data_IF_207214126883
#
_entry.id   IF_207214126883
#
_cell.length_a   1.000
_cell.length_b   1.000
_cell.length_c   1.000
_cell.angle_alpha   90.00
_cell.angle_beta   90.00
_cell.angle_gamma   90.00
#
_symmetry.space_group_name_H-M   'P 1'
#
loop_
_entity.id
_entity.type
_entity.pdbx_description
1 polymer ?
#
# COMPACT_ATOMS: atom_id res chain seq x y z
N UNK A 1 -21.70 -10.84 -14.04
CA UNK A 1 -21.70 -8.53 -14.16
C UNK A 1 -20.96 -7.87 -13.63
N UNK A 2 -19.43 -7.33 -13.62
CA UNK A 2 -18.84 -5.95 -13.11
C UNK A 2 -19.85 -5.35 -12.58
N UNK A 3 -20.42 -4.88 -11.36
CA UNK A 3 -20.93 -3.73 -10.79
C UNK A 3 -19.74 -3.07 -10.70
N UNK A 4 -19.84 -1.59 -11.72
CA UNK A 4 -18.17 -0.70 -12.54
C UNK A 4 -18.46 0.59 -10.91
N UNK A 5 -18.54 0.14 -9.73
CA UNK A 5 -18.59 0.38 -8.14
C UNK A 5 -17.48 1.27 -7.88
N UNK A 6 -16.83 2.22 -8.53
CA UNK A 6 -15.95 3.06 -8.39
C UNK A 6 -15.99 4.23 -6.91
N UNK A 7 -15.39 4.15 -6.00
CA UNK A 7 -15.61 5.47 -4.80
C UNK A 7 -16.52 5.34 -3.60
N UNK A 8 -17.46 3.73 -3.86
CA UNK A 8 -18.31 2.96 -2.70
C UNK A 8 -17.56 2.65 -1.64
N UNK A 9 -18.07 2.64 -0.46
CA UNK A 9 -17.56 1.55 0.50
C UNK A 9 -17.42 0.28 0.56
N UNK A 10 -16.81 -0.89 1.20
CA UNK A 10 -16.82 -1.91 0.81
C UNK A 10 -18.21 -2.96 1.04
N UNK A 11 -18.81 -3.78 -0.16
CA UNK A 11 -19.76 -4.29 0.33
C UNK A 11 -19.67 -5.64 0.91
N UNK A 12 -18.58 -6.14 0.89
CA UNK A 12 -17.97 -7.21 1.26
C UNK A 12 -17.21 -7.63 2.47
N UNK A 13 -17.11 -8.52 3.72
CA UNK A 13 -16.35 -8.32 4.85
C UNK A 13 -14.49 -8.43 4.22
N UNK A 14 -14.04 -8.08 5.33
CA UNK A 14 -12.26 -7.73 5.48
C UNK A 14 -11.96 -9.19 5.27
N UNK A 15 -10.56 -9.56 4.45
CA UNK A 15 -9.95 -10.87 5.00
C UNK A 15 -8.97 -10.69 6.07
N UNK A 16 -8.65 -11.94 6.52
CA UNK A 16 -8.17 -12.31 7.81
C UNK A 16 -7.13 -13.43 7.32
N UNK A 17 -5.98 -13.12 7.59
CA UNK A 17 -4.81 -14.19 7.18
C UNK A 17 -4.63 -15.59 8.71
N UNK A 18 -5.18 -15.27 9.95
CA UNK A 18 -5.27 -15.80 10.76
C UNK A 18 -5.98 -17.12 10.46
N UNK A 19 -7.75 -16.84 10.90
CA UNK A 19 -8.49 -17.90 10.84
C UNK A 19 -9.49 -17.69 9.41
N UNK A 20 -9.04 -16.74 8.64
CA UNK A 20 -9.47 -16.84 6.89
C UNK A 20 -8.71 -17.11 6.32
N UNK A 21 -7.02 -17.65 6.94
CA UNK A 21 -6.20 -17.86 5.74
C UNK A 21 -6.53 -18.98 4.43
N UNK A 22 -7.66 -19.92 4.61
CA UNK A 22 -7.97 -20.60 3.52
C UNK A 22 -8.98 -19.79 2.48
N UNK A 23 -9.08 -18.90 2.96
CA UNK A 23 -10.57 -18.05 1.95
C UNK A 23 -9.24 -17.20 1.20
N UNK A 24 -7.80 -17.12 1.33
CA UNK A 24 -6.98 -16.18 0.91
C UNK A 24 -6.24 -16.91 -0.10
N UNK A 25 -5.96 -18.28 0.40
CA UNK A 25 -5.46 -19.66 -0.43
C UNK A 25 -6.24 -19.99 -1.31
N UNK A 26 -7.55 -20.04 -1.34
CA UNK A 26 -9.22 -20.07 -2.29
C UNK A 26 -9.24 -19.51 -3.75
N UNK A 27 -8.93 -18.37 -3.31
CA UNK A 27 -9.24 -17.03 -4.52
C UNK A 27 -9.42 -17.63 -5.66
N UNK A 28 -10.56 -17.51 -6.34
CA UNK A 28 -10.97 -17.12 -7.41
C UNK A 28 -9.81 -17.16 -8.37
N UNK A 29 -9.48 -17.61 -9.98
CA UNK A 29 -8.77 -17.94 -10.89
C UNK A 29 -8.74 -16.48 -11.33
N UNK A 30 -9.91 -15.72 -11.35
CA UNK A 30 -9.94 -14.61 -12.07
C UNK A 30 -9.34 -13.23 -11.39
N UNK A 31 -8.70 -13.31 -9.40
CA UNK A 31 -8.14 -12.48 -8.53
C UNK A 31 -7.09 -12.79 -8.90
N UNK A 32 -6.38 -10.88 -9.16
CA UNK A 32 -5.21 -10.29 -9.35
C UNK A 32 -3.99 -11.76 -8.63
N UNK A 33 -3.22 -11.69 -9.57
CA UNK A 33 -2.35 -12.40 -8.85
C UNK A 33 -2.32 -14.20 -8.56
N UNK A 34 -3.58 -14.58 -8.88
CA UNK A 34 -3.53 -15.55 -8.17
C UNK A 34 -3.22 -16.76 -8.89
N UNK A 35 -3.13 -16.84 -10.31
CA UNK A 35 -2.01 -17.95 -10.87
C UNK A 35 -0.44 -18.30 -10.29
N UNK A 36 -0.14 -16.64 -9.74
CA UNK A 36 1.47 -16.99 -9.34
C UNK A 36 0.88 -17.52 -7.93
N UNK A 37 -0.03 -17.04 -7.19
CA UNK A 37 -0.20 -17.77 -5.71
C UNK A 37 -0.39 -19.26 -5.57
N UNK A 38 -1.44 -19.72 -7.04
CA UNK A 38 -1.40 -20.89 -6.99
C UNK A 38 -0.06 -21.63 -7.27
N UNK A 39 0.75 -21.43 -7.55
CA UNK A 39 1.94 -22.12 -8.23
C UNK A 39 3.06 -21.73 -6.73
N UNK A 40 3.28 -20.93 -6.44
CA UNK A 40 3.66 -20.61 -4.88
C UNK A 40 3.63 -21.63 -3.61
N UNK A 41 2.49 -21.75 -3.46
CA UNK A 41 1.47 -23.11 -2.70
C UNK A 41 1.52 -24.55 -3.18
N UNK A 42 1.40 -24.79 -4.51
CA UNK A 42 1.90 -26.32 -4.78
C UNK A 42 3.28 -26.41 -5.05
N UNK A 43 3.85 -25.79 -4.47
CA UNK A 43 5.74 -25.60 -4.73
C UNK A 43 5.80 -26.26 -3.12
N UNK A 44 5.29 -26.04 -2.30
CA UNK A 44 4.93 -26.47 -0.93
C UNK A 44 5.12 -27.81 -0.21
N UNK A 45 6.82 -28.11 0.23
CA UNK A 45 6.55 -29.40 0.31
C UNK A 45 7.50 -29.65 2.06
N UNK A 46 7.30 -30.69 2.70
CA UNK A 46 8.53 -30.67 3.94
C UNK A 46 10.11 -30.47 3.87
N UNK A 47 10.73 -30.47 2.30
CA UNK A 47 11.42 -29.80 1.92
C UNK A 47 11.99 -28.48 1.78
N UNK A 48 10.68 -27.93 1.16
CA UNK A 48 10.88 -26.43 0.63
C UNK A 48 9.73 -25.72 1.33
N UNK A 49 10.14 -24.38 1.83
CA UNK A 49 9.44 -23.49 2.93
C UNK A 49 8.98 -22.63 1.52
N UNK A 50 7.56 -22.56 1.68
CA UNK A 50 6.91 -21.09 0.52
C UNK A 50 6.36 -20.68 2.00
N UNK A 51 5.97 -19.10 1.47
CA UNK A 51 5.63 -17.73 1.80
C UNK A 51 5.16 -16.88 0.66
N UNK A 52 3.81 -16.54 0.98
CA UNK A 52 3.47 -15.42 0.34
C UNK A 52 3.15 -14.40 1.01
N UNK A 53 3.54 -12.86 0.62
CA UNK A 53 3.49 -11.91 1.40
C UNK A 53 2.62 -11.03 0.55
N UNK A 54 1.59 -10.39 0.88
CA UNK A 54 0.33 -9.85 0.23
C UNK A 54 0.53 -8.16 0.95
N UNK A 55 1.31 -7.34 0.27
CA UNK A 55 1.01 -5.96 0.95
C UNK A 55 -0.43 -5.05 0.08
N UNK A 56 -0.23 -4.26 0.81
CA UNK A 56 -2.06 -3.43 0.39
C UNK A 56 -0.79 -1.70 0.07
N UNK A 57 -1.63 -1.04 0.46
CA UNK A 57 -0.41 0.20 -0.13
C UNK A 57 0.49 0.71 0.71
N UNK A 58 1.07 0.42 -0.22
CA UNK A 58 2.81 0.40 0.42
C UNK A 58 3.38 2.33 0.48
N UNK A 59 4.00 2.51 0.99
CA UNK A 59 3.87 4.13 1.59
C UNK A 59 5.78 4.48 1.95
N UNK A 60 6.13 4.95 2.35
CA UNK A 60 7.59 5.92 2.92
C UNK A 60 8.51 6.10 2.01
N UNK A 61 9.39 6.53 1.95
CA UNK A 61 10.92 6.92 1.61
C UNK A 61 11.41 5.83 1.80
N UNK A 62 12.10 4.70 0.63
CA UNK A 62 12.53 2.85 1.07
C UNK A 62 14.15 3.67 1.37
N UNK A 63 15.04 2.69 1.74
CA UNK A 63 16.27 2.59 2.28
C UNK A 63 17.04 2.03 1.19
N UNK A 64 16.87 1.42 0.19
CA UNK A 64 17.34 0.65 -0.78
C UNK A 64 17.74 1.37 -1.74
N UNK A 65 18.90 0.92 -2.60
CA UNK A 65 19.71 1.45 -3.74
C UNK A 65 18.98 1.98 -4.89
N UNK A 66 17.68 0.91 -5.29
CA UNK A 66 16.46 1.30 -6.40
C UNK A 66 15.74 2.64 -6.25
N UNK A 67 14.64 2.23 -6.75
CA UNK A 67 13.88 2.70 -6.62
C UNK A 67 13.00 2.94 -5.06
N UNK A 68 13.02 4.52 -4.82
CA UNK A 68 13.05 4.36 -3.51
C UNK A 68 11.58 5.15 -3.46
N UNK A 69 10.95 5.78 -4.58
CA UNK A 69 9.26 6.38 -4.69
C UNK A 69 8.39 4.95 -4.32
N UNK A 70 7.36 5.12 -3.90
CA UNK A 70 6.19 4.34 -4.08
C UNK A 70 5.22 4.86 -4.91
N UNK A 71 3.79 4.11 -5.15
CA UNK A 71 3.13 4.56 -6.84
C UNK A 71 1.84 4.85 -5.86
N UNK A 72 0.99 4.66 -5.42
CA UNK A 72 -0.42 5.03 -5.13
C UNK A 72 -0.79 6.21 -5.04
N UNK A 73 -0.23 6.71 -3.54
CA UNK A 73 -0.26 8.18 -2.77
C UNK A 73 0.25 8.62 -3.49
N UNK A 74 1.62 8.65 -3.89
CA UNK A 74 2.93 9.39 -4.67
C UNK A 74 2.43 9.97 -5.58
N UNK A 75 1.32 8.62 -6.48
CA UNK A 75 0.75 9.52 -7.59
C UNK A 75 -0.29 10.08 -7.76
N UNK A 76 -1.03 10.05 -6.68
CA UNK A 76 -2.15 10.89 -6.40
C UNK A 76 -2.00 12.52 -5.95
N UNK A 77 -0.74 12.52 -4.99
CA UNK A 77 0.11 13.67 -4.76
C UNK A 77 0.91 14.55 -5.98
N UNK A 78 1.59 14.12 -6.60
CA UNK A 78 1.67 14.51 -8.10
C UNK A 78 0.75 14.99 -8.94
N UNK A 79 -0.35 14.09 -8.89
CA UNK A 79 -1.59 14.63 -10.04
C UNK A 79 -1.96 15.67 -9.11
N UNK A 80 -2.37 15.85 -8.27
CA UNK A 80 -2.66 17.10 -7.45
C UNK A 80 -2.16 18.06 -7.34
N UNK A 81 -0.74 18.41 -7.53
CA UNK A 81 0.52 19.43 -7.56
C UNK A 81 0.39 19.76 -9.11
N UNK A 82 -0.03 18.88 -10.06
CA UNK A 82 -0.14 19.29 -11.19
C UNK A 82 -1.13 20.18 -12.23
N UNK A 83 -2.58 19.25 -11.37
CA UNK A 83 -3.91 19.90 -11.26
C UNK A 83 -4.18 21.06 -10.52
N UNK A 84 -3.34 21.20 -9.50
CA UNK A 84 -3.57 22.22 -8.53
C UNK A 84 -5.16 22.11 -7.98
N UNK A 85 -5.34 20.83 -7.86
CA UNK A 85 -6.64 20.05 -7.01
C UNK A 85 -6.17 18.23 -6.56
N UNK A 86 -6.88 18.34 -5.74
CA UNK A 86 -6.97 16.54 -5.18
C UNK A 86 -8.03 15.44 -6.42
N UNK A 87 -7.80 14.99 -6.70
CA UNK A 87 -8.34 14.01 -7.32
C UNK A 87 -9.65 13.05 -6.27
N UNK A 88 -10.65 13.13 -6.72
CA UNK A 88 -11.46 11.79 -5.81
C UNK A 88 -12.62 11.23 -6.45
N UNK A 89 -12.01 9.66 -6.89
CA UNK A 89 -13.03 8.41 -7.82
C UNK A 89 -14.63 8.28 -7.11
N UNK A 90 -15.80 8.44 -7.69
CA UNK A 90 -16.96 8.08 -7.04
C UNK A 90 -17.07 9.17 -5.87
N UNK A 91 -18.03 8.28 -4.22
CA UNK A 91 -18.13 9.33 -3.87
C UNK A 91 -16.77 9.34 -2.94
N UNK A 92 -15.57 8.50 -2.89
CA UNK A 92 -14.35 8.81 -2.50
C UNK A 92 -14.56 7.77 -0.68
N UNK A 93 -14.97 7.05 -0.99
CA UNK A 93 -15.39 5.89 0.17
C UNK A 93 -14.97 4.72 0.41
N UNK A 94 -14.01 4.37 -0.87
CA UNK A 94 -13.10 3.22 -0.97
C UNK A 94 -12.19 2.91 0.32
N UNK A 95 -12.25 2.29 0.61
CA UNK A 95 -11.35 2.02 1.86
C UNK A 95 -9.89 1.01 1.34
N UNK A 96 -8.92 0.90 1.99
CA UNK A 96 -7.78 0.27 1.60
C UNK A 96 -7.06 0.33 3.22
N UNK A 97 -5.88 -0.98 3.19
CA UNK A 97 -5.44 -1.20 4.03
C UNK A 97 -4.02 -0.48 3.39
N UNK A 98 -3.15 -0.36 4.77
CA UNK A 98 -1.48 0.31 4.58
C UNK A 98 -0.56 -0.22 4.92
N UNK A 99 0.61 -0.09 4.64
CA UNK A 99 2.21 -0.35 5.56
C UNK A 99 3.13 0.75 4.88
N UNK A 100 4.18 0.73 5.86
CA UNK A 100 5.68 1.53 5.68
C UNK A 100 6.09 0.71 5.37
N UNK A 101 6.96 1.10 4.10
CA UNK A 101 8.07 0.05 3.18
C UNK A 101 9.22 -0.83 4.37
N UNK A 102 9.12 0.28 5.44
CA UNK A 102 10.50 -0.47 6.57
C UNK A 102 9.41 -1.78 7.25
N UNK A 103 8.35 -1.40 7.98
CA UNK A 103 7.58 -2.47 8.33
C UNK A 103 7.16 -3.98 7.51
N UNK A 104 7.13 -3.35 6.72
CA UNK A 104 7.02 -4.70 5.21
C UNK A 104 8.47 -5.05 5.37
N UNK A 105 9.29 -4.49 4.79
CA UNK A 105 10.76 -5.26 4.82
C UNK A 105 11.17 -5.72 6.32
N UNK A 106 10.77 -5.60 7.35
CA UNK A 106 11.06 -6.03 8.47
C UNK A 106 10.20 -7.39 8.39
N UNK A 107 8.96 -7.71 8.02
CA UNK A 107 8.44 -9.24 7.73
C UNK A 107 8.96 -9.61 6.93
N UNK A 108 10.08 -9.24 6.02
CA UNK A 108 10.59 -10.13 5.02
C UNK A 108 12.07 -10.87 6.12
N UNK A 109 12.68 -10.06 6.61
CA UNK A 109 13.34 -10.31 7.35
C UNK A 109 13.13 -11.11 8.29
N UNK A 110 11.65 -11.28 8.90
CA UNK A 110 11.54 -12.82 10.24
C UNK A 110 11.02 -13.48 9.38
N UNK A 111 10.44 -13.28 8.18
CA UNK A 111 10.14 -15.19 7.14
C UNK A 111 11.78 -15.49 7.03
N UNK A 112 12.62 -14.48 6.64
CA UNK A 112 13.88 -15.80 6.24
C UNK A 112 14.55 -15.81 7.79
N UNK A 113 14.40 -15.21 8.55
CA UNK A 113 15.32 -15.41 10.12
C UNK A 113 14.23 -16.80 10.86
N UNK A 114 13.22 -16.87 10.46
CA UNK A 114 12.27 -17.93 10.73
C UNK A 114 12.96 -19.20 9.34
N UNK A 115 13.40 -19.07 8.50
CA UNK A 115 13.68 -20.26 7.48
C UNK A 115 14.93 -20.62 8.18
N UNK A 116 15.77 -20.25 8.78
CA UNK A 116 16.96 -21.02 9.21
C UNK A 116 16.25 -22.07 10.23
N UNK A 117 17.50 -23.25 10.17
CA UNK A 117 17.47 -24.63 10.91
C UNK A 117 17.40 -24.32 12.07
N UNK A 118 17.94 -23.68 12.71
CA UNK A 118 18.04 -23.87 14.07
C UNK A 118 16.81 -22.79 14.85
N UNK A 119 16.10 -21.90 14.13
CA UNK A 119 14.89 -21.32 14.18
C UNK A 119 13.51 -21.96 14.70
N UNK A 120 13.63 -23.40 14.08
CA UNK A 120 12.28 -24.41 13.97
C UNK A 120 11.72 -24.78 15.54
N UNK A 121 10.31 -24.49 15.24
CA UNK A 121 9.31 -24.73 15.97
C UNK A 121 7.93 -25.82 15.57
N UNK A 122 7.46 -25.95 16.70
CA UNK A 122 5.94 -26.81 16.18
C UNK A 122 5.06 -25.83 15.60
N UNK A 123 4.95 -24.01 15.50
CA UNK A 123 4.60 -23.19 14.95
C UNK A 123 4.62 -23.06 13.50
N UNK A 124 6.01 -23.74 13.28
CA UNK A 124 6.17 -23.40 11.35
C UNK A 124 4.70 -24.22 10.79
N UNK A 125 4.09 -24.94 11.17
CA UNK A 125 2.53 -25.01 10.15
C UNK A 125 1.81 -24.36 10.34
N UNK A 126 2.01 -23.24 10.82
CA UNK A 126 1.35 -22.02 10.48
C UNK A 126 2.14 -20.89 10.16
N UNK A 127 3.25 -21.22 9.88
CA UNK A 127 3.79 -20.10 8.67
C UNK A 127 4.69 -20.52 7.35
N UNK A 128 4.53 -21.34 7.24
CA UNK A 128 4.72 -21.88 5.85
C UNK A 128 3.60 -23.02 5.24
N UNK A 129 4.01 -22.64 3.67
CA UNK A 129 3.43 -23.73 2.29
C UNK A 129 1.42 -23.39 2.95
N UNK A 130 0.79 -24.67 2.96
CA UNK A 130 -0.58 -24.19 2.64
C UNK A 130 -0.83 -22.88 3.28
N UNK A 131 -0.74 -22.42 4.88
CA UNK A 131 -1.02 -21.89 5.68
C UNK A 131 -0.18 -20.33 5.40
N UNK A 132 0.95 -20.46 4.48
CA UNK A 132 2.17 -19.51 4.16
C UNK A 132 1.30 -18.12 3.61
N UNK A 133 0.39 -17.72 3.88
CA UNK A 133 -0.16 -16.56 3.35
C UNK A 133 -0.48 -15.49 4.52
N UNK A 134 0.41 -14.67 4.08
CA UNK A 134 0.93 -13.37 5.18
C UNK A 134 0.08 -12.09 4.55
N UNK A 135 -0.94 -11.54 4.96
CA UNK A 135 -1.05 -9.81 4.70
C UNK A 135 -0.24 -8.89 5.32
N UNK A 136 0.23 -8.10 5.28
CA UNK A 136 0.91 -7.25 5.56
C UNK A 136 0.79 -5.54 5.85
N UNK A 137 -0.17 -5.21 6.99
CA UNK A 137 -1.06 -4.12 7.09
C UNK A 137 -0.50 -3.35 8.29
N UNK A 138 -0.37 -2.50 8.17
CA UNK A 138 -0.41 -1.19 9.35
C UNK A 138 -1.01 -0.18 9.74
N UNK A 139 -2.31 -0.26 8.97
CA UNK A 139 -3.33 0.51 9.77
C UNK A 139 -4.18 0.63 7.97
N UNK A 140 -5.04 1.32 8.02
CA UNK A 140 -6.42 1.23 6.92
C UNK A 140 -6.84 2.63 6.98
N UNK A 141 -6.72 2.88 5.96
CA UNK A 141 -7.86 4.61 4.95
C UNK A 141 -8.94 4.21 4.23
N UNK A 142 -9.47 5.73 4.09
CA UNK A 142 -10.59 5.95 3.10
C UNK A 142 -9.68 6.78 1.77
N UNK A 143 -9.39 6.60 0.63
CA UNK A 143 -9.12 7.22 0.03
C UNK A 143 -9.74 8.42 -0.59
N UNK A 144 -10.74 9.06 -0.23
CA UNK A 144 -11.53 10.40 -0.17
C UNK A 144 -10.91 11.37 0.63
N UNK A 145 -10.76 10.54 1.81
CA UNK A 145 -9.76 11.41 3.60
C UNK A 145 -8.15 11.24 2.81
N UNK A 146 -7.72 10.60 2.22
CA UNK A 146 -6.72 10.76 1.76
C UNK A 146 -6.08 11.88 0.79
N UNK A 147 -7.14 11.66 -0.11
CA UNK A 147 -7.48 12.94 -1.08
C UNK A 147 -7.70 14.21 -0.57
N UNK A 148 -8.68 14.35 0.25
CA UNK A 148 -8.81 15.91 0.98
C UNK A 148 -7.34 16.14 2.00
N UNK A 149 -6.65 15.32 2.77
CA UNK A 149 -5.38 15.19 3.60
C UNK A 149 -4.68 16.03 2.76
N UNK A 150 -4.10 15.13 1.07
CA UNK A 150 -2.94 15.80 0.26
C UNK A 150 -3.77 17.29 -0.25
N UNK A 151 -4.77 17.65 -0.29
CA UNK A 151 -5.49 18.69 -1.02
C UNK A 151 -5.19 19.43 0.02
N UNK A 152 -5.23 19.68 1.22
CA UNK A 152 -5.07 20.02 2.43
C UNK A 152 -3.69 20.87 2.87
N UNK A 153 -2.76 19.60 2.59
CA UNK A 153 -1.37 19.58 3.02
C UNK A 153 -0.54 20.54 1.74
N UNK A 154 -1.08 20.12 0.45
CA UNK A 154 -0.28 20.92 -0.20
C UNK A 154 -0.45 22.21 -0.44
N UNK A 155 -2.03 22.99 -0.27
CA UNK A 155 -2.73 24.12 -0.63
C UNK A 155 -2.09 25.00 1.47
N UNK A 156 -1.73 24.13 2.27
CA UNK A 156 -1.03 24.95 3.15
C UNK A 156 0.29 25.28 2.82
N UNK A 157 1.46 24.76 2.22
CA UNK A 157 2.41 24.46 1.70
C UNK A 157 2.45 25.34 0.81
N UNK A 158 1.06 26.38 0.20
CA UNK A 158 1.30 27.16 -0.80
C UNK A 158 1.56 26.57 -2.31
N UNK A 159 1.85 25.07 -2.83
CA UNK A 159 1.57 24.69 -3.68
C UNK A 159 0.32 24.39 -4.72
N UNK A 160 -0.73 24.60 -3.99
CA UNK A 160 -1.88 24.91 -5.16
C UNK A 160 -2.76 26.02 -4.42
N UNK A 161 -3.96 26.36 -4.96
CA UNK A 161 -4.87 27.31 -4.90
C UNK A 161 -5.89 27.06 -4.25
N UNK A 162 -6.34 26.11 -3.95
CA UNK A 162 -7.44 24.91 -3.09
C UNK A 162 -7.15 24.25 -2.49
N UNK A 163 -8.00 23.54 -1.46
CA UNK A 163 -7.45 22.39 -0.61
C UNK A 163 -8.56 21.58 -0.64
N UNK A 164 -9.73 22.38 -2.15
CA UNK A 164 -11.32 21.37 -1.86
C UNK A 164 -10.65 20.52 -2.63
N UNK A 165 -11.20 19.37 -3.15
CA UNK A 165 -11.19 17.81 -3.95
C UNK A 165 -11.71 17.55 -5.51
N UNK A 166 -11.57 17.30 -6.35
CA UNK A 166 -11.92 17.33 -7.45
C UNK A 166 -12.34 15.85 -7.61
N UNK A 167 -14.01 15.77 -7.88
CA UNK A 167 -14.30 14.73 -8.67
C UNK A 167 -13.81 14.32 -9.98
N UNK A 168 -13.16 13.13 -10.18
CA UNK A 168 -12.39 12.48 -11.55
C UNK A 168 -12.91 11.65 -11.70
N UNK A 169 -12.79 11.11 -13.22
CA UNK A 169 -13.82 9.80 -13.98
C UNK A 169 -12.72 8.88 -14.05
N UNK A 170 -12.96 7.22 -13.93
CA UNK A 170 -11.94 6.68 -14.57
C UNK A 170 -11.15 6.52 -15.31
N UNK A 171 -12.10 7.08 -16.27
CA UNK A 171 -11.40 6.78 -17.35
C UNK A 171 -10.57 7.66 -17.74
N UNK A 172 -10.62 8.86 -17.04
CA UNK A 172 -9.55 10.32 -16.87
C UNK A 172 -8.28 9.40 -16.01
N UNK A 173 -8.82 8.89 -14.87
CA UNK A 173 -7.94 8.46 -14.04
C UNK A 173 -6.62 7.40 -14.53
N UNK A 174 -7.29 6.47 -15.62
CA UNK A 174 -6.55 5.71 -16.67
C UNK A 174 -5.22 5.89 -17.27
N UNK A 175 -6.00 7.12 -17.72
CA UNK A 175 -5.20 8.11 -18.56
C UNK A 175 -4.01 8.28 -18.24
N UNK A 176 -4.06 9.45 -16.67
CA UNK A 176 -2.63 9.90 -16.13
C UNK A 176 -1.80 9.44 -15.41
N UNK A 177 -2.84 7.90 -14.90
CA UNK A 177 -1.86 7.31 -14.06
C UNK A 177 -2.22 5.60 -13.83
N UNK A 178 -2.55 5.09 -14.92
CA UNK A 178 -3.12 4.32 -15.41
C UNK A 178 -3.23 2.85 -14.10
N UNK A 179 -3.27 1.88 -13.61
CA UNK A 179 -3.81 1.21 -12.71
C UNK A 179 -3.92 1.98 -11.50
N UNK A 180 -3.29 2.75 -11.19
CA UNK A 180 -2.90 3.12 -9.68
C UNK A 180 -3.99 4.18 -9.27
N UNK A 181 -4.08 5.44 -10.48
CA UNK A 181 -5.66 5.71 -10.61
C UNK A 181 -6.43 5.19 -9.68
N UNK A 182 -6.51 4.14 -10.73
CA UNK A 182 -7.72 3.15 -11.07
C UNK A 182 -8.18 2.72 -9.78
N UNK A 183 -7.16 2.37 -8.68
CA UNK A 183 -7.03 1.75 -7.31
C UNK A 183 -7.61 2.35 -6.53
N UNK A 184 -7.67 3.88 -6.47
CA UNK A 184 -8.13 4.76 -5.78
C UNK A 184 -9.61 4.72 -5.65
N UNK A 185 -10.13 3.78 -6.48
CA UNK A 185 -11.59 4.00 -6.41
C UNK A 185 -12.01 2.40 -6.24
N UNK A 186 -11.13 1.40 -6.10
CA UNK A 186 -11.40 -0.24 -5.82
C UNK A 186 -11.25 -0.38 -4.40
N UNK A 187 -11.81 -1.33 -3.71
CA UNK A 187 -11.79 -1.59 -2.09
C UNK A 187 -10.68 -2.85 -1.98
N UNK A 188 -9.69 -2.42 -0.95
CA UNK A 188 -8.91 -3.71 -0.75
C UNK A 188 -8.70 -3.52 0.90
N UNK A 189 -8.87 -4.84 1.47
CA UNK A 189 -9.41 -4.61 3.55
C UNK A 189 -9.03 -5.66 3.58
N UNK A 190 -8.08 -6.27 4.49
CA UNK A 190 -7.75 -7.26 5.26
C UNK A 190 -7.48 -6.59 6.84
N UNK A 191 -6.81 -7.88 7.69
CA UNK A 191 -5.90 -7.45 8.84
C UNK A 191 -4.74 -9.02 8.85
N UNK A 192 -3.54 -7.98 8.98
CA UNK A 192 -2.62 -8.77 9.24
C UNK A 192 -2.12 -9.56 10.47
N UNK A 193 -3.18 -10.25 11.00
CA UNK A 193 -2.76 -11.08 12.40
C UNK A 193 -1.89 -12.14 12.29
N UNK A 194 -1.52 -13.11 11.03
CA UNK A 194 -0.52 -14.37 10.99
C UNK A 194 0.50 -13.73 11.69
N UNK A 195 0.88 -12.52 10.56
CA UNK A 195 2.73 -12.13 11.01
C UNK A 195 3.09 -11.90 12.43
N UNK A 196 1.77 -11.12 12.96
CA UNK A 196 2.00 -10.89 15.03
C UNK A 196 1.90 -12.08 15.71
N UNK A 197 1.15 -12.97 15.33
CA UNK A 197 1.09 -13.59 15.93
C UNK A 197 2.26 -15.04 16.24
N UNK A 198 2.78 -15.31 14.57
CA UNK A 198 3.38 -16.29 14.96
C UNK A 198 5.44 -15.71 14.21
N UNK A 199 5.47 -14.67 14.00
CA UNK A 199 6.49 -13.87 13.92
C UNK A 199 6.95 -12.83 14.99
N UNK A 200 5.96 -12.41 15.73
CA UNK A 200 5.97 -11.50 16.60
C UNK A 200 6.62 -9.87 15.53
N UNK A 201 5.98 -10.01 14.30
CA UNK A 201 5.47 -8.86 13.73
C UNK A 201 5.44 -7.64 14.35
N UNK A 202 6.19 -6.29 15.03
CA UNK A 202 5.31 -5.52 15.59
C UNK A 202 5.93 -4.27 14.44
N UNK A 203 4.69 -3.75 13.73
CA UNK A 203 5.07 -2.68 12.73
C UNK A 203 5.23 -1.07 13.33
N UNK A 204 6.25 -0.37 13.79
CA UNK A 204 6.82 1.03 13.80
C UNK A 204 6.65 2.08 13.14
N UNK A 205 6.40 1.87 11.59
CA UNK A 205 6.99 2.94 10.92
C UNK A 205 5.65 4.04 11.45
N UNK A 206 6.02 5.36 10.89
CA UNK A 206 5.07 6.80 10.57
C UNK A 206 3.81 5.76 9.81
N UNK A 207 2.47 6.28 10.65
CA UNK A 207 0.83 6.42 9.67
C UNK A 207 1.24 7.11 8.49
N UNK A 208 0.50 6.55 7.86
CA UNK A 208 0.33 7.12 6.34
C UNK A 208 -0.04 8.52 6.28
N UNK A 209 -0.96 8.89 7.37
CA UNK A 209 -1.43 10.23 7.34
C UNK A 209 -0.35 11.51 7.94
N UNK A 210 0.97 10.66 8.80
CA UNK A 210 2.26 11.71 9.29
C UNK A 210 3.42 11.72 8.42
N UNK A 211 2.92 10.59 7.17
CA UNK A 211 3.94 10.28 5.98
C UNK A 211 3.51 11.34 5.18
N UNK A 212 2.11 11.13 4.88
CA UNK A 212 1.57 12.88 3.34
C UNK A 212 2.41 13.81 3.25
N UNK A 213 2.44 14.84 4.83
CA UNK A 213 3.37 15.87 4.21
C UNK A 213 4.73 15.75 3.45
N UNK A 214 5.10 14.91 4.71
CA UNK A 214 6.70 14.43 3.70
C UNK A 214 6.44 14.02 2.08
N UNK A 215 5.46 13.19 1.42
CA UNK A 215 5.39 12.38 0.34
C UNK A 215 5.07 13.95 -0.21
N UNK A 216 4.50 14.97 0.29
CA UNK A 216 4.06 16.33 -0.92
C UNK A 216 5.12 17.17 -0.93
N UNK A 217 6.00 16.82 0.01
CA UNK A 217 7.22 17.66 0.01
C UNK A 217 8.33 17.01 -0.97
N UNK A 218 8.48 15.65 -0.92
CA UNK A 218 9.11 14.87 -1.99
C UNK A 218 8.38 15.22 -3.47
N UNK A 219 7.54 14.96 -3.43
CA UNK A 219 7.27 15.35 -5.19
C UNK A 219 6.91 17.08 -5.48
N UNK A 220 6.62 17.40 -4.55
CA UNK A 220 6.93 19.26 -4.99
C UNK A 220 8.22 19.27 -5.41
N UNK A 221 9.78 18.98 -5.08
CA UNK A 221 10.90 18.92 -5.04
C UNK A 221 11.20 18.41 -6.72
N UNK A 222 10.25 16.95 -7.11
CA UNK A 222 10.48 16.31 -7.87
C UNK A 222 10.11 17.35 -9.01
N UNK A 223 8.84 17.52 -9.33
CA UNK A 223 8.17 18.26 -9.79
C UNK A 223 8.65 19.99 -10.38
N UNK A 224 9.46 20.17 -9.55
CA UNK A 224 10.21 21.42 -9.40
C UNK A 224 9.65 22.64 -8.96
N UNK A 225 8.91 22.29 -7.95
CA UNK A 225 7.98 23.31 -7.43
C UNK A 225 8.70 24.09 -5.97
N UNK A 226 9.68 23.15 -5.36
CA UNK A 226 10.01 23.50 -4.55
C UNK A 226 11.62 23.00 -4.78
N UNK A 227 12.73 23.90 -3.87
CA UNK A 227 13.91 23.70 -4.02
C UNK A 227 14.61 22.35 -3.09
N UNK A 228 15.72 22.00 -3.67
CA UNK A 228 16.25 20.93 -2.94
C UNK A 228 17.09 21.39 -2.09
N UNK A 229 17.22 20.91 -0.65
CA UNK A 229 18.25 21.25 0.41
C UNK A 229 19.47 21.60 0.10
N UNK A 230 20.10 20.47 -0.84
CA UNK A 230 21.09 21.04 -1.63
C UNK A 230 21.32 22.15 -2.47
N UNK A 231 20.29 22.85 -3.04
CA UNK A 231 20.27 23.92 -3.75
C UNK A 231 20.25 25.07 -2.40
N UNK A 232 19.39 24.90 -1.79
CA UNK A 232 18.95 26.20 -0.42
C UNK A 232 20.34 26.43 0.26
N UNK A 233 21.45 25.34 0.00
CA UNK A 233 22.51 25.39 1.07
C UNK A 233 23.54 25.17 0.18
N UNK A 234 23.13 25.34 -1.30
CA UNK A 234 24.27 26.53 -2.66
C UNK A 234 24.44 27.96 -2.15
N UNK A 235 23.20 28.67 -1.69
CA UNK A 235 23.01 30.05 -1.34
C UNK A 235 22.26 30.36 -3.09
N UNK A 236 21.55 29.64 -4.04
CA UNK A 236 20.92 30.09 -5.29
C UNK A 236 19.93 30.30 -4.80
N UNK A 237 19.73 31.49 -4.35
CA UNK A 237 18.54 32.02 -3.85
C UNK A 237 18.22 33.81 -4.39
#
# INVERSE_FOLDING_TARGET
>A
MSTHTYGEAPSQPPYDDLTGVSQLTSLPDSAFHRDIDKLVLAAGSPSLKTAIVCPPTIYGLDRGPGNQRSRQVYNLVRITLQKGQAPQLGKGLTEWDNVHVHDLSTLFLLLVERAVPDSQSSEDVEIWNEKGYFLAENGHHVWGEISAQVGADAFAKGLIKTKEVAAMDVDEAKKLAGFEAVSWGLNSKGFAKRARKYLGWNPTGRTLQEEIPFIVDEEARREGLIKGHKEEAAGEA
#
